data_IF_492736830128
#
_entry.id   IF_492736830128
#
_cell.length_a   1.000
_cell.length_b   1.000
_cell.length_c   1.000
_cell.angle_alpha   90.00
_cell.angle_beta   90.00
_cell.angle_gamma   90.00
#
_symmetry.space_group_name_H-M   'P 1'
#
loop_
_entity.id
_entity.type
_entity.pdbx_description
1 polymer ?
#
# COMPACT_ATOMS: atom_id res chain seq x y z
N UNK A 1 -25.12 -46.60 23.29
CA UNK A 1 -24.24 -45.48 23.52
C UNK A 1 -23.96 -45.04 22.34
N UNK A 2 -24.83 -43.71 22.26
CA UNK A 2 -24.33 -43.28 20.73
C UNK A 2 -23.13 -42.26 20.12
N UNK A 3 -22.03 -42.35 19.83
CA UNK A 3 -21.40 -41.45 19.74
C UNK A 3 -21.12 -40.44 18.71
N UNK A 4 -21.85 -39.60 19.80
CA UNK A 4 -21.38 -37.82 19.58
C UNK A 4 -19.66 -37.83 19.17
N UNK A 5 -19.71 -37.27 17.47
CA UNK A 5 -19.80 -36.01 16.99
C UNK A 5 -18.86 -35.59 16.10
N UNK A 6 -19.17 -35.12 14.65
CA UNK A 6 -18.61 -34.91 13.82
C UNK A 6 -17.73 -33.69 14.17
N UNK A 7 -16.17 -34.21 14.70
CA UNK A 7 -15.43 -33.05 13.88
C UNK A 7 -14.66 -32.84 12.56
N UNK A 8 -15.76 -32.12 12.18
CA UNK A 8 -15.07 -30.72 10.76
C UNK A 8 -14.05 -30.90 10.83
N UNK A 9 -12.80 -31.38 10.61
CA UNK A 9 -11.83 -30.78 10.61
C UNK A 9 -11.76 -29.70 9.52
N UNK A 10 -12.27 -28.16 9.71
CA UNK A 10 -11.88 -27.24 9.50
C UNK A 10 -10.30 -27.36 9.28
N UNK A 11 -9.63 -27.04 8.36
CA UNK A 11 -7.97 -26.85 8.53
C UNK A 11 -8.37 -25.40 8.45
N UNK A 12 -8.04 -25.06 10.12
CA UNK A 12 -7.85 -23.66 10.47
C UNK A 12 -6.35 -23.72 10.32
N UNK A 13 -6.18 -22.06 9.58
CA UNK A 13 -4.54 -22.07 9.18
C UNK A 13 -3.92 -21.68 10.64
N UNK A 14 -2.68 -22.16 10.78
CA UNK A 14 -1.92 -21.77 11.71
C UNK A 14 -1.84 -20.37 12.07
N UNK A 15 -2.28 -19.82 12.98
CA UNK A 15 -2.04 -18.22 13.29
C UNK A 15 -0.72 -17.49 13.17
N UNK A 16 0.52 -18.43 13.57
CA UNK A 16 1.68 -18.10 13.42
C UNK A 16 2.13 -18.15 11.61
N UNK A 17 1.73 -18.61 11.15
CA UNK A 17 1.64 -18.84 9.29
C UNK A 17 0.70 -17.70 9.06
N UNK A 18 -0.20 -17.26 9.81
CA UNK A 18 -1.12 -16.26 9.35
C UNK A 18 -0.41 -15.18 9.80
N UNK A 19 0.36 -14.50 10.59
CA UNK A 19 1.22 -13.61 10.73
C UNK A 19 2.41 -13.28 10.35
N UNK A 20 2.91 -14.46 9.82
CA UNK A 20 3.96 -14.18 9.10
C UNK A 20 3.64 -14.38 7.77
N UNK A 21 2.61 -15.00 7.04
CA UNK A 21 2.26 -14.45 5.70
C UNK A 21 1.72 -13.24 5.80
N UNK A 22 0.93 -12.24 6.35
CA UNK A 22 0.85 -11.00 6.29
C UNK A 22 1.91 -9.50 6.63
N UNK A 23 3.01 -10.50 7.53
CA UNK A 23 4.01 -9.84 7.58
C UNK A 23 4.50 -9.82 6.22
N UNK A 24 5.22 -10.74 5.62
CA UNK A 24 5.95 -10.56 4.34
C UNK A 24 4.87 -9.84 3.39
N UNK A 25 3.69 -10.14 3.68
CA UNK A 25 3.06 -9.20 2.32
C UNK A 25 2.89 -7.48 2.19
N UNK A 26 3.00 -7.18 4.24
CA UNK A 26 3.53 -5.79 4.29
C UNK A 26 4.71 -5.23 3.89
N UNK A 27 5.34 -6.09 3.94
CA UNK A 27 6.76 -5.96 3.43
C UNK A 27 7.05 -5.99 1.96
N UNK A 28 6.54 -6.60 1.15
CA UNK A 28 6.63 -6.63 0.16
C UNK A 28 5.67 -5.27 -0.91
N UNK A 29 5.00 -4.67 -0.09
CA UNK A 29 3.74 -3.34 -0.43
C UNK A 29 4.91 -2.21 -0.12
N UNK A 30 5.64 -1.96 0.97
CA UNK A 30 6.53 -1.48 1.60
C UNK A 30 7.34 -1.19 0.83
N UNK A 31 8.45 -2.25 0.52
CA UNK A 31 9.14 -2.21 -0.89
C UNK A 31 8.54 -1.57 -2.21
N UNK A 32 7.79 -2.14 -2.73
CA UNK A 32 6.85 -1.63 -4.02
C UNK A 32 6.58 0.07 -3.73
N UNK A 33 6.19 0.53 -3.03
CA UNK A 33 6.61 2.01 -2.50
C UNK A 33 7.52 2.45 -2.20
N UNK A 34 8.57 1.81 -1.92
CA UNK A 34 10.07 2.46 -1.59
C UNK A 34 10.70 2.91 -3.21
N UNK A 35 10.17 1.90 -4.15
CA UNK A 35 10.47 1.64 -5.44
C UNK A 35 9.62 2.73 -6.44
N UNK A 36 8.75 3.50 -5.66
CA UNK A 36 7.72 4.18 -6.63
C UNK A 36 6.57 3.52 -7.20
N UNK A 37 6.77 1.94 -7.14
CA UNK A 37 5.22 1.30 -8.16
C UNK A 37 4.26 1.77 -7.28
N UNK A 38 3.47 2.00 -7.60
CA UNK A 38 1.86 2.31 -7.19
C UNK A 38 0.91 1.53 -8.43
N UNK A 39 1.40 0.91 -9.66
CA UNK A 39 0.48 0.34 -10.77
C UNK A 39 -0.77 -0.33 -10.02
N UNK A 40 -0.18 -1.01 -8.22
CA UNK A 40 -1.30 -2.38 -8.26
C UNK A 40 -1.29 -1.92 -7.07
N UNK A 41 -1.71 -0.58 -6.53
CA UNK A 41 -2.78 -0.40 -5.10
C UNK A 41 -3.60 -0.92 -5.24
N UNK A 42 -4.64 -0.44 -5.91
CA UNK A 42 -5.69 -1.30 -5.95
C UNK A 42 -6.24 -2.82 -6.03
N UNK A 43 -5.08 -3.59 -6.44
CA UNK A 43 -4.75 -5.01 -6.22
C UNK A 43 -4.21 -5.41 -4.95
N UNK A 44 -3.44 -4.61 -4.13
CA UNK A 44 -3.12 -4.40 -2.58
C UNK A 44 -4.15 -4.02 -1.74
N UNK A 45 -4.95 -3.66 -2.06
CA UNK A 45 -6.02 -3.32 -1.39
C UNK A 45 -6.69 -4.55 -0.96
N UNK A 46 -7.22 -5.40 -1.91
CA UNK A 46 -7.75 -6.50 -1.68
C UNK A 46 -6.96 -7.90 -1.62
N UNK A 47 -6.02 -7.60 -1.82
CA UNK A 47 -4.71 -9.05 -1.30
C UNK A 47 -4.77 -8.45 0.42
N UNK A 48 -4.51 -7.44 1.03
CA UNK A 48 -4.63 -6.89 2.28
C UNK A 48 -6.04 -7.56 3.29
N UNK A 49 -7.42 -7.39 2.12
CA UNK A 49 -8.14 -7.71 3.13
C UNK A 49 -8.36 -9.42 3.13
N UNK A 50 -7.71 -10.33 2.02
CA UNK A 50 -8.24 -11.36 1.85
C UNK A 50 -7.21 -12.02 3.14
N UNK A 51 -6.01 -11.28 3.23
CA UNK A 51 -4.89 -12.11 4.25
C UNK A 51 -5.45 -11.59 5.55
N UNK A 52 -5.74 -10.27 6.04
CA UNK A 52 -6.19 -9.71 6.93
C UNK A 52 -7.28 -10.50 7.74
N UNK A 53 -8.12 -11.28 6.40
CA UNK A 53 -9.58 -11.81 7.06
C UNK A 53 -9.17 -13.38 7.32
N UNK A 54 -7.80 -13.97 6.61
CA UNK A 54 -7.49 -15.11 7.20
C UNK A 54 -6.61 -15.31 8.27
N UNK A 55 -6.00 -14.38 8.96
CA UNK A 55 -5.13 -13.93 9.96
C UNK A 55 -6.24 -13.38 10.96
N UNK A 56 -7.43 -13.26 11.05
CA UNK A 56 -8.12 -12.87 11.46
C UNK A 56 -8.93 -14.19 12.34
N UNK A 57 -9.16 -14.85 11.14
CA UNK A 57 -10.20 -16.40 11.49
C UNK A 57 -9.24 -17.11 12.19
N UNK A 58 -7.84 -17.08 11.95
CA UNK A 58 -6.91 -17.76 12.71
C UNK A 58 -6.57 -17.28 13.93
N UNK A 59 -6.77 -16.50 14.18
CA UNK A 59 -6.49 -15.98 15.80
C UNK A 59 -7.79 -15.89 16.24
N UNK A 60 -8.96 -15.43 16.09
CA UNK A 60 -10.31 -16.10 16.66
C UNK A 60 -10.38 -17.19 16.86
N UNK A 61 -9.32 -18.72 16.38
CA UNK A 61 -9.70 -20.30 16.37
C UNK A 61 -8.29 -20.33 17.97
N UNK A 62 -7.64 -19.59 17.99
CA UNK A 62 -7.33 -19.18 19.93
C UNK A 62 -7.97 -19.15 20.76
N UNK A 63 -9.31 -18.73 20.48
CA UNK A 63 -10.77 -17.90 21.43
C UNK A 63 -10.03 -16.88 22.35
N UNK A 64 -10.56 -16.86 23.65
CA UNK A 64 -10.60 -15.86 24.26
C UNK A 64 -9.06 -15.47 25.15
N UNK A 65 -7.79 -15.15 24.26
CA UNK A 65 -6.62 -14.88 24.74
C UNK A 65 -6.32 -14.61 26.37
N UNK A 66 -7.55 -14.37 27.16
CA UNK A 66 -7.34 -13.75 28.74
C UNK A 66 -7.55 -14.99 28.94
N UNK A 67 -8.01 -16.14 28.51
CA UNK A 67 -8.36 -17.32 28.99
C UNK A 67 -7.12 -18.28 29.00
N UNK A 68 -6.34 -18.15 28.17
CA UNK A 68 -5.25 -18.67 27.94
C UNK A 68 -4.25 -19.19 29.59
N UNK A 69 -3.87 -19.76 29.55
CA UNK A 69 -3.02 -20.06 30.44
C UNK A 69 -1.15 -19.92 30.34
N UNK A 70 -0.87 -19.80 29.20
CA UNK A 70 0.57 -19.76 28.90
C UNK A 70 0.44 -18.28 28.84
N UNK A 71 0.82 -17.35 29.37
CA UNK A 71 1.11 -16.61 29.91
C UNK A 71 2.24 -15.47 29.03
N UNK A 72 3.51 -16.50 28.44
CA UNK A 72 4.82 -16.21 27.30
C UNK A 72 3.89 -16.11 26.15
N UNK A 73 2.83 -17.02 25.51
CA UNK A 73 2.41 -17.34 24.50
C UNK A 73 1.87 -15.71 23.93
N UNK A 74 0.83 -15.57 25.02
CA UNK A 74 0.19 -14.21 24.79
C UNK A 74 0.58 -13.09 24.65
N UNK A 75 1.65 -13.17 25.12
CA UNK A 75 2.85 -11.58 25.53
C UNK A 75 3.45 -11.53 24.17
N UNK A 76 4.06 -12.77 23.61
CA UNK A 76 4.58 -13.05 21.89
C UNK A 76 3.70 -12.78 20.77
N UNK A 77 2.62 -13.12 21.44
CA UNK A 77 1.38 -12.85 20.72
C UNK A 77 0.29 -11.04 20.01
N UNK A 78 1.18 -10.76 21.39
CA UNK A 78 0.87 -9.21 21.63
C UNK A 78 2.19 -8.14 21.09
N UNK A 79 2.83 -8.89 20.98
CA UNK A 79 4.14 -8.38 20.77
C UNK A 79 3.93 -8.42 19.19
N UNK A 80 4.09 -9.36 18.29
CA UNK A 80 3.99 -10.04 16.72
C UNK A 80 2.62 -8.84 16.60
N UNK A 81 1.48 -8.94 16.83
CA UNK A 81 0.08 -7.85 16.80
C UNK A 81 0.98 -6.01 16.86
N UNK A 82 1.24 -5.97 17.85
CA UNK A 82 2.17 -4.58 17.87
C UNK A 82 2.77 -4.89 16.48
N UNK A 83 4.16 -4.90 16.72
CA UNK A 83 4.97 -5.34 14.78
C UNK A 83 4.09 -5.04 13.87
N UNK A 84 3.12 -5.41 13.75
CA UNK A 84 2.01 -5.53 12.64
C UNK A 84 1.18 -3.99 12.12
N UNK A 85 0.47 -4.03 13.33
CA UNK A 85 -0.14 -2.30 13.88
C UNK A 85 0.68 -0.83 13.19
N UNK A 86 2.30 -1.32 13.81
CA UNK A 86 3.74 -0.01 13.65
C UNK A 86 3.72 -0.45 11.93
N UNK A 87 3.88 -1.12 11.32
CA UNK A 87 3.95 -1.84 10.06
C UNK A 87 3.08 -1.05 8.87
N UNK A 88 1.67 -1.33 9.56
CA UNK A 88 0.39 -0.78 9.07
C UNK A 88 -0.01 1.16 9.26
N UNK A 89 0.53 1.42 9.80
CA UNK A 89 0.67 2.80 10.32
C UNK A 89 2.08 3.53 9.65
N UNK A 90 3.17 2.83 8.82
CA UNK A 90 4.07 3.13 8.38
C UNK A 90 3.32 3.29 6.74
N UNK A 91 2.92 2.23 6.05
CA UNK A 91 2.03 1.93 5.07
C UNK A 91 1.30 2.56 4.80
N UNK A 92 -0.18 3.44 5.55
CA UNK A 92 -0.50 4.10 5.69
C UNK A 92 0.23 5.75 5.79
N UNK A 93 0.91 5.21 6.15
CA UNK A 93 1.85 7.56 5.56
C UNK A 93 2.59 7.08 4.73
N UNK A 94 2.87 6.41 4.14
CA UNK A 94 3.86 6.18 2.81
C UNK A 94 2.56 6.30 1.68
N UNK A 95 1.84 5.64 1.89
CA UNK A 95 0.63 5.63 0.65
C UNK A 95 0.27 6.88 0.77
N UNK A 96 -0.13 7.94 1.65
CA UNK A 96 -0.40 9.32 1.45
C UNK A 96 0.37 10.00 1.49
N UNK A 97 1.57 9.64 1.94
CA UNK A 97 2.96 10.87 1.33
C UNK A 97 2.94 11.19 -0.11
N UNK A 98 3.01 9.47 -0.94
CA UNK A 98 2.92 9.41 -2.03
C UNK A 98 1.62 10.21 -3.00
N UNK A 99 1.05 10.06 -2.36
CA UNK A 99 -0.41 10.41 -3.29
C UNK A 99 -0.46 11.82 -2.78
N UNK A 100 0.57 12.84 -2.23
CA UNK A 100 0.52 13.83 -2.09
C UNK A 100 1.38 14.63 -2.96
N UNK A 101 2.56 14.09 -2.86
CA UNK A 101 3.75 14.15 -3.77
C UNK A 101 3.35 13.78 -5.51
N UNK A 102 2.46 12.91 -6.08
CA UNK A 102 1.90 12.75 -7.25
C UNK A 102 0.50 13.95 -7.63
N UNK A 103 0.45 14.76 -6.57
CA UNK A 103 -1.30 15.62 -6.79
C UNK A 103 0.16 16.98 -7.14
N UNK A 104 0.93 17.16 -6.35
CA UNK A 104 2.00 18.03 -6.41
C UNK A 104 2.81 18.05 -7.54
N UNK A 105 3.01 17.42 -8.34
CA UNK A 105 3.60 16.81 -9.71
C UNK A 105 2.50 17.57 -10.51
N UNK A 106 1.69 16.78 -10.59
CA UNK A 106 0.02 17.00 -11.58
C UNK A 106 0.14 18.21 -11.53
N UNK A 107 -0.32 19.21 -10.42
CA UNK A 107 -0.34 20.65 -10.33
C UNK A 107 0.92 21.33 -11.45
N UNK A 108 2.16 20.77 -11.17
CA UNK A 108 3.41 21.26 -11.65
C UNK A 108 3.06 21.23 -12.84
N UNK A 109 3.08 20.01 -13.25
CA UNK A 109 2.59 19.64 -14.94
C UNK A 109 1.45 20.50 -15.75
N UNK A 110 0.27 20.22 -15.22
CA UNK A 110 -0.82 21.69 -15.49
C UNK A 110 -0.25 23.40 -15.49
N UNK A 111 0.81 23.46 -14.54
CA UNK A 111 0.99 24.74 -14.92
C UNK A 111 2.08 25.21 -16.32
N UNK A 112 2.96 23.69 -16.44
CA UNK A 112 4.07 23.96 -17.35
C UNK A 112 2.53 23.67 -18.47
N UNK A 113 2.16 23.08 -18.45
CA UNK A 113 1.16 22.89 -19.50
C UNK A 113 0.66 24.02 -20.30
N UNK A 114 0.19 24.87 -19.31
CA UNK A 114 -0.11 26.04 -19.11
C UNK A 114 0.57 27.25 -19.85
N UNK A 115 1.55 27.32 -19.59
CA UNK A 115 2.65 27.93 -19.75
C UNK A 115 3.37 27.95 -21.21
N UNK A 116 3.16 26.49 -21.24
CA UNK A 116 3.69 26.40 -23.13
C UNK A 116 2.37 26.60 -23.90
N UNK A 117 1.31 26.21 -23.35
CA UNK A 117 -0.11 26.72 -24.15
C UNK A 117 0.01 28.01 -24.71
N UNK A 118 0.19 29.37 -23.82
CA UNK A 118 0.29 31.08 -23.86
C UNK A 118 1.50 30.98 -24.52
N UNK A 119 2.41 30.03 -24.64
CA UNK A 119 3.69 30.45 -25.88
C UNK A 119 3.44 30.10 -27.34
N UNK A 120 2.09 28.83 -27.24
CA UNK A 120 2.23 28.97 -28.73
C UNK A 120 1.06 29.55 -29.39
N UNK A 121 0.62 30.04 -28.63
CA UNK A 121 -0.68 31.00 -28.42
C UNK A 121 -0.27 32.34 -29.17
N UNK A 122 0.60 33.35 -28.61
CA UNK A 122 0.89 34.74 -28.96
C UNK A 122 1.01 34.04 -30.30
N UNK A 123 0.12 34.91 -30.76
CA UNK A 123 0.17 35.81 -32.02
C UNK A 123 1.68 35.79 -32.47
N UNK A 124 2.28 35.63 -33.40
CA UNK A 124 3.96 36.25 -34.14
C UNK A 124 4.45 37.85 -33.78
N UNK A 125 4.44 37.72 -32.08
CA UNK A 125 5.62 38.94 -32.23
C UNK A 125 6.74 39.26 -32.02
N UNK A 126 7.18 38.52 -33.15
CA UNK A 126 8.86 38.97 -34.28
C UNK A 126 8.53 39.05 -35.63
N UNK A 127 8.51 40.17 -35.93
CA UNK A 127 9.18 40.36 -37.37
C UNK A 127 10.00 39.89 -37.47
N UNK A 128 10.18 38.78 -38.64
CA UNK A 128 10.86 37.75 -39.24
C UNK A 128 12.03 38.67 -39.91
N UNK A 129 13.31 38.52 -39.23
CA UNK A 129 14.08 39.21 -39.76
C UNK A 129 14.76 39.15 -41.17
N UNK A 130 14.10 39.59 -42.03
CA UNK A 130 14.37 40.19 -43.15
C UNK A 130 16.01 40.13 -43.73
N UNK A 131 16.73 39.26 -43.87
CA UNK A 131 17.84 39.44 -43.80
C UNK A 131 17.84 40.18 -45.28
N UNK A 132 18.81 41.00 -45.24
CA UNK A 132 18.82 42.23 -46.29
C UNK A 132 20.29 41.59 -46.88
N UNK A 133 20.32 40.72 -47.41
CA UNK A 133 21.35 40.60 -48.19
C UNK A 133 21.74 42.17 -49.10
N UNK A 134 22.21 42.47 -48.89
CA UNK A 134 23.16 43.70 -49.61
C UNK A 134 24.72 43.61 -49.41
N UNK A 135 25.42 42.29 -50.50
CA UNK A 135 26.60 42.71 -51.02
C UNK A 135 26.69 41.93 -51.97
N UNK A 136 27.05 42.92 -53.26
CA UNK A 136 28.17 43.17 -54.24
C UNK A 136 26.88 42.37 -55.53
#
# INVERSE_FOLDING_TARGET
>A
MKPLTGQAHNQAMDPWMALEQYTAMQEEHLEALRRGNLREMSRWQAERERAFTILQRALDGLGDLRLLKDQGLVQHLRERIGALLARENLLRKQVRDHRQRTREQLASLRKGRQAVRRLGTQPEATPRPRFISNLA
#
